data_IF_627920634450
#
_entry.id   IF_627920634450
#
_cell.length_a   1.000
_cell.length_b   1.000
_cell.length_c   1.000
_cell.angle_alpha   90.00
_cell.angle_beta   90.00
_cell.angle_gamma   90.00
#
_symmetry.space_group_name_H-M   'P 1'
#
loop_
_entity.id
_entity.type
_entity.pdbx_description
1 polymer ?
#
# COMPACT_ATOMS: atom_id res chain seq x y z
N UNK A 1 17.22 -63.79 -0.17
CA UNK A 1 17.61 -62.28 -1.51
C UNK A 1 16.16 -61.15 -0.99
N UNK A 2 15.92 -60.96 0.32
CA UNK A 2 15.22 -59.72 0.65
C UNK A 2 16.02 -58.66 1.63
N UNK A 3 16.61 -58.60 2.18
CA UNK A 3 17.11 -57.50 3.04
C UNK A 3 17.93 -56.81 2.26
N UNK A 4 18.25 -56.63 1.09
CA UNK A 4 18.27 -55.22 0.08
C UNK A 4 17.55 -54.41 -0.08
N UNK A 5 16.04 -54.19 -0.38
CA UNK A 5 15.52 -54.00 -0.13
C UNK A 5 14.67 -52.61 0.72
N UNK A 6 14.68 -53.47 2.25
CA UNK A 6 14.44 -52.69 3.08
C UNK A 6 15.40 -51.41 3.48
N UNK A 7 16.59 -51.51 3.50
CA UNK A 7 17.77 -50.44 3.51
C UNK A 7 17.97 -49.18 2.21
N UNK A 8 17.41 -49.95 1.26
CA UNK A 8 16.94 -49.05 0.25
C UNK A 8 15.92 -48.14 0.06
N UNK A 9 14.74 -48.86 0.94
CA UNK A 9 13.90 -47.41 0.87
C UNK A 9 13.70 -47.40 1.99
N UNK A 10 14.19 -47.29 3.57
CA UNK A 10 14.80 -46.17 4.35
C UNK A 10 15.26 -45.36 4.22
N UNK A 11 16.78 -45.32 3.00
CA UNK A 11 17.06 -44.41 2.48
C UNK A 11 16.52 -43.43 1.75
N UNK A 12 15.91 -43.88 1.04
CA UNK A 12 14.61 -42.71 0.46
C UNK A 12 13.69 -42.12 0.98
N UNK A 13 13.43 -43.06 2.56
CA UNK A 13 12.54 -42.47 3.02
C UNK A 13 12.84 -41.29 4.36
N UNK A 14 14.35 -41.02 4.37
CA UNK A 14 15.29 -40.39 5.45
C UNK A 14 15.83 -39.01 4.21
N UNK A 15 15.95 -39.81 3.06
CA UNK A 15 16.56 -38.71 1.91
C UNK A 15 14.97 -37.51 1.46
N UNK A 16 13.89 -38.03 1.24
CA UNK A 16 12.58 -37.52 1.04
C UNK A 16 11.99 -36.74 2.50
N UNK A 17 12.59 -37.46 3.80
CA UNK A 17 12.19 -36.33 5.04
C UNK A 17 12.83 -35.17 4.90
N UNK A 18 14.65 -35.78 5.04
CA UNK A 18 15.46 -34.56 4.30
C UNK A 18 15.55 -33.36 3.78
N UNK A 19 14.61 -33.63 2.63
CA UNK A 19 14.19 -32.86 1.58
C UNK A 19 13.07 -32.37 1.90
N UNK A 20 11.75 -32.92 2.14
CA UNK A 20 10.65 -32.30 2.97
C UNK A 20 11.66 -31.28 3.97
N UNK A 21 12.60 -31.87 5.25
CA UNK A 21 12.42 -30.85 6.78
C UNK A 21 13.65 -29.77 5.22
N UNK A 22 14.49 -29.88 4.55
CA UNK A 22 15.03 -28.96 3.93
C UNK A 22 14.25 -27.90 3.02
N UNK A 23 13.34 -28.32 2.32
CA UNK A 23 11.79 -27.46 1.79
C UNK A 23 10.94 -26.76 2.29
N UNK A 24 10.79 -27.49 4.04
CA UNK A 24 10.26 -26.80 5.09
C UNK A 24 11.06 -25.47 5.66
N UNK A 25 12.27 -25.87 5.28
CA UNK A 25 12.95 -24.87 6.33
C UNK A 25 13.36 -23.66 4.88
N UNK A 26 13.55 -24.02 3.68
CA UNK A 26 13.69 -23.04 2.44
C UNK A 26 12.81 -22.49 1.75
N UNK A 27 11.20 -22.86 2.31
CA UNK A 27 10.41 -22.36 1.69
C UNK A 27 9.80 -20.74 2.38
N UNK A 28 10.20 -20.55 3.17
CA UNK A 28 10.72 -19.20 4.19
C UNK A 28 11.11 -18.25 3.35
N UNK A 29 12.47 -18.73 3.26
CA UNK A 29 13.33 -17.47 2.45
C UNK A 29 12.44 -17.14 0.92
N UNK A 30 12.49 -18.64 0.17
CA UNK A 30 11.96 -18.05 -1.03
C UNK A 30 10.67 -17.44 -1.34
N UNK A 31 9.66 -17.58 -0.29
CA UNK A 31 8.13 -17.11 -0.14
C UNK A 31 8.87 -15.49 -0.19
N UNK A 32 9.61 -15.24 1.11
CA UNK A 32 9.67 -13.96 1.81
C UNK A 32 10.25 -13.18 0.40
N UNK A 33 11.17 -13.68 -0.14
CA UNK A 33 12.07 -13.08 -1.06
C UNK A 33 11.22 -12.71 -2.58
N UNK A 34 10.54 -13.73 -2.48
CA UNK A 34 9.47 -13.33 -3.58
C UNK A 34 8.08 -12.71 -3.39
N UNK A 35 7.71 -12.54 -2.16
CA UNK A 35 6.85 -11.40 -1.37
C UNK A 35 7.31 -9.98 -1.77
N UNK A 36 8.57 -10.09 -1.43
CA UNK A 36 9.58 -8.72 -1.27
C UNK A 36 9.58 -7.81 -2.36
N UNK A 37 9.96 -8.82 -3.39
CA UNK A 37 10.29 -8.17 -4.82
C UNK A 37 8.87 -8.03 -5.26
N UNK A 38 7.84 -8.30 -5.24
CA UNK A 38 6.24 -8.11 -5.83
C UNK A 38 5.68 -6.81 -4.77
N UNK A 39 5.89 -6.72 -4.00
CA UNK A 39 5.83 -5.71 -3.20
C UNK A 39 6.16 -3.95 -3.55
N UNK A 40 7.64 -4.41 -3.45
CA UNK A 40 8.73 -3.18 -4.10
C UNK A 40 8.33 -2.64 -5.60
N UNK A 41 8.10 -3.98 -6.29
CA UNK A 41 7.81 -3.71 -7.52
C UNK A 41 6.39 -3.14 -7.81
N UNK A 42 5.69 -3.07 -6.68
CA UNK A 42 3.76 -2.58 -6.67
C UNK A 42 4.58 -0.94 -6.17
N UNK A 43 4.81 -1.15 -5.14
CA UNK A 43 5.52 0.35 -4.11
C UNK A 43 6.00 1.32 -5.40
N UNK A 44 7.04 0.46 -6.07
CA UNK A 44 7.92 1.72 -7.22
C UNK A 44 6.64 2.28 -8.71
N UNK A 45 5.77 1.54 -8.38
CA UNK A 45 4.84 1.46 -9.52
C UNK A 45 4.01 2.78 -9.22
N UNK A 46 3.90 2.99 -7.72
CA UNK A 46 2.71 4.23 -6.78
C UNK A 46 3.46 5.19 -7.59
N UNK A 47 3.09 6.10 -7.98
CA UNK A 47 3.56 7.78 -7.72
C UNK A 47 3.68 8.63 -6.84
N UNK A 48 3.67 7.67 -5.61
CA UNK A 48 4.35 8.23 -3.98
C UNK A 48 5.61 8.62 -4.29
N UNK A 49 6.07 10.09 -3.40
CA UNK A 49 7.14 10.35 -3.29
C UNK A 49 8.26 9.19 -3.16
N UNK A 50 9.25 9.59 -3.43
CA UNK A 50 10.47 8.16 -2.83
C UNK A 50 10.97 8.15 -1.22
N UNK A 51 11.03 8.86 -0.55
CA UNK A 51 10.86 8.90 1.06
C UNK A 51 9.80 7.77 1.32
N UNK A 52 8.66 7.99 1.02
CA UNK A 52 7.08 7.26 1.40
C UNK A 52 7.57 6.04 0.50
N UNK A 53 8.00 6.16 -0.39
CA UNK A 53 8.28 4.58 -1.50
C UNK A 53 9.48 3.45 -0.23
N UNK A 54 10.98 4.59 0.06
CA UNK A 54 11.26 3.33 0.80
C UNK A 54 11.09 3.43 2.29
N UNK A 55 10.24 4.15 3.15
CA UNK A 55 9.44 3.61 4.40
C UNK A 55 8.77 2.83 4.16
N UNK A 56 7.69 2.21 3.47
CA UNK A 56 6.90 1.72 3.37
C UNK A 56 7.95 0.60 2.82
N UNK A 57 8.57 0.29 2.40
CA UNK A 57 10.30 -0.83 1.80
C UNK A 57 10.33 -1.28 3.00
N UNK A 58 11.15 -0.37 3.82
CA UNK A 58 11.67 -0.77 4.71
C UNK A 58 11.09 -1.55 5.87
N UNK A 59 9.59 -0.97 6.07
CA UNK A 59 8.94 -2.01 6.75
C UNK A 59 8.40 -3.18 5.92
N UNK A 60 8.26 -3.46 4.41
CA UNK A 60 8.14 -4.97 4.39
C UNK A 60 9.35 -5.58 4.76
N UNK A 61 10.24 -5.03 4.41
CA UNK A 61 11.81 -5.86 4.45
C UNK A 61 11.87 -6.37 6.18
N UNK A 62 11.76 -5.23 7.04
CA UNK A 62 11.51 -5.61 8.56
C UNK A 62 10.46 -7.21 8.66
N UNK A 63 9.32 -6.92 8.37
CA UNK A 63 8.14 -8.00 8.04
C UNK A 63 8.79 -9.23 7.77
N UNK A 64 9.53 -9.23 6.17
CA UNK A 64 10.21 -10.07 5.42
C UNK A 64 11.53 -10.99 6.52
N UNK A 65 12.27 -10.02 7.12
CA UNK A 65 13.07 -10.79 8.25
C UNK A 65 12.69 -11.36 9.16
N UNK A 66 11.75 -10.63 9.83
CA UNK A 66 10.84 -11.66 11.05
C UNK A 66 10.27 -12.84 10.50
N UNK A 67 9.67 -13.03 9.18
CA UNK A 67 9.15 -14.32 9.02
C UNK A 67 10.27 -15.06 9.04
N UNK A 68 11.12 -15.00 7.92
CA UNK A 68 12.20 -15.87 7.87
C UNK A 68 13.29 -16.10 9.20
N UNK A 69 13.08 -15.22 10.64
CA UNK A 69 13.39 -15.91 11.37
C UNK A 69 12.79 -16.48 11.93
N UNK A 70 11.16 -16.81 11.45
CA UNK A 70 10.26 -16.90 12.31
C UNK A 70 9.40 -16.87 13.92
N UNK A 71 9.99 -15.18 14.09
CA UNK A 71 8.82 -14.35 14.78
C UNK A 71 7.57 -13.96 14.59
N UNK A 72 7.28 -14.20 12.85
CA UNK A 72 5.89 -13.86 12.45
C UNK A 72 5.76 -15.31 11.82
N UNK A 73 4.87 -15.44 12.30
CA UNK A 73 4.02 -16.35 11.20
C UNK A 73 3.30 -16.38 9.78
N UNK A 74 3.18 -17.49 9.01
CA UNK A 74 2.09 -17.52 7.98
C UNK A 74 0.85 -16.81 8.52
N UNK A 75 0.39 -17.18 9.96
CA UNK A 75 -1.17 -16.42 10.29
C UNK A 75 -1.20 -15.29 10.15
N UNK A 76 0.19 -14.62 10.87
CA UNK A 76 0.32 -12.99 11.53
C UNK A 76 0.54 -12.20 10.12
N UNK A 77 1.22 -12.99 8.95
CA UNK A 77 1.19 -12.70 7.70
C UNK A 77 -0.29 -12.35 6.89
N UNK A 78 -1.14 -13.51 7.19
CA UNK A 78 -2.52 -13.15 6.39
C UNK A 78 -3.16 -11.81 7.39
N UNK A 79 -2.60 -11.93 8.75
CA UNK A 79 -3.65 -10.57 9.46
C UNK A 79 -2.94 -9.18 8.94
N UNK A 80 -2.01 -9.43 8.96
CA UNK A 80 -1.24 -7.65 8.26
C UNK A 80 -1.92 -7.44 6.74
N UNK A 81 -1.91 -8.80 6.02
CA UNK A 81 -2.52 -8.34 4.64
C UNK A 81 -4.13 -7.81 4.97
N UNK A 82 -5.03 -8.36 5.12
CA UNK A 82 -6.32 -8.47 6.00
C UNK A 82 -6.52 -6.88 6.37
N UNK A 83 -5.54 -6.77 8.13
CA UNK A 83 -5.89 -5.22 8.72
C UNK A 83 -5.09 -3.88 7.49
N UNK A 84 -4.06 -4.25 6.36
CA UNK A 84 -3.85 -3.62 5.70
C UNK A 84 -4.84 -3.22 4.36
N UNK A 85 -5.66 -4.20 4.18
CA UNK A 85 -7.06 -4.36 3.19
C UNK A 85 -8.02 -3.46 3.78
N UNK A 86 -8.29 -3.63 5.02
CA UNK A 86 -9.55 -2.91 5.75
C UNK A 86 -8.95 -1.26 6.06
N UNK A 87 -7.85 -1.07 6.15
CA UNK A 87 -7.20 0.38 6.40
C UNK A 87 -7.89 1.39 5.35
N UNK A 88 -7.76 2.60 5.47
CA UNK A 88 -8.49 3.40 4.39
C UNK A 88 -6.58 4.04 3.51
N UNK A 89 -5.43 3.08 3.47
CA UNK A 89 -4.31 4.09 3.40
C UNK A 89 -4.35 2.94 1.89
N UNK A 90 -5.34 2.43 1.31
CA UNK A 90 -4.94 2.02 -0.34
C UNK A 90 -5.50 3.33 -0.98
N UNK A 91 -7.01 2.93 -0.56
CA UNK A 91 -7.84 3.97 -1.20
C UNK A 91 -6.75 5.46 -1.05
N UNK A 92 -6.17 5.88 -0.24
CA UNK A 92 -6.02 7.19 -0.31
C UNK A 92 -4.63 6.97 -0.97
N UNK A 93 -3.78 5.99 -0.61
CA UNK A 93 -2.22 5.63 -1.23
C UNK A 93 -2.52 5.94 -2.74
N UNK A 94 -3.74 5.48 -3.20
CA UNK A 94 -4.22 5.32 -5.09
C UNK A 94 -4.46 6.89 -5.27
N UNK A 95 -5.11 7.62 -4.08
CA UNK A 95 -5.36 9.01 -4.80
C UNK A 95 -4.33 9.89 -5.02
N UNK A 96 -3.23 9.79 -3.78
CA UNK A 96 -2.41 10.64 -3.95
C UNK A 96 -1.21 9.96 -4.73
N UNK A 97 -1.27 9.23 -5.68
CA UNK A 97 -0.23 8.80 -6.87
C UNK A 97 -0.67 8.90 -7.91
N UNK A 98 -2.05 9.67 -8.05
CA UNK A 98 -2.66 10.39 -9.15
C UNK A 98 -2.01 11.45 -9.68
N UNK A 99 -1.27 12.07 -8.54
CA UNK A 99 -0.49 13.28 -8.57
C UNK A 99 0.69 13.26 -9.95
N UNK A 100 1.64 12.20 -9.54
CA UNK A 100 2.97 11.63 -9.84
C UNK A 100 2.40 10.89 -11.27
N UNK A 101 1.52 10.02 -11.18
CA UNK A 101 0.78 9.45 -12.28
C UNK A 101 0.59 10.01 -13.59
N UNK A 102 -0.59 11.30 -12.98
CA UNK A 102 -1.19 11.58 -13.97
C UNK A 102 -1.06 13.35 -14.27
N UNK A 103 -0.58 13.84 -13.09
CA UNK A 103 -1.20 15.45 -13.10
C UNK A 103 0.42 16.08 -13.73
N UNK A 104 1.50 14.99 -12.91
CA UNK A 104 3.26 15.69 -12.85
C UNK A 104 3.74 15.84 -14.36
N UNK A 105 2.81 14.51 -15.46
CA UNK A 105 3.59 14.37 -16.40
C UNK A 105 2.49 14.79 -17.44
N UNK A 106 1.63 15.85 -17.22
CA UNK A 106 0.50 16.58 -18.10
C UNK A 106 1.32 17.75 -18.56
N UNK A 107 0.47 18.28 -19.21
CA UNK A 107 1.20 19.76 -20.05
C UNK A 107 0.37 20.83 -19.53
N UNK A 108 -0.64 20.73 -18.18
CA UNK A 108 -1.15 21.44 -17.83
C UNK A 108 -0.03 22.37 -17.01
N UNK A 109 0.06 23.81 -16.87
CA UNK A 109 0.82 24.84 -16.64
C UNK A 109 1.31 24.78 -15.03
N UNK A 110 1.98 24.88 -14.56
CA UNK A 110 3.07 24.77 -13.13
C UNK A 110 1.80 24.95 -12.16
N UNK A 111 1.12 26.64 -12.67
CA UNK A 111 0.41 27.01 -11.34
C UNK A 111 -1.07 25.60 -11.30
N UNK A 112 -1.38 24.89 -12.35
CA UNK A 112 -2.46 24.17 -12.11
C UNK A 112 -2.10 23.15 -11.79
N UNK A 113 -0.98 22.72 -11.84
CA UNK A 113 -0.14 20.93 -11.26
C UNK A 113 -0.40 21.44 -9.91
N UNK A 114 0.44 23.15 -9.23
CA UNK A 114 0.83 23.20 -7.64
C UNK A 114 -0.57 22.90 -7.13
N UNK A 115 -1.80 23.55 -8.21
CA UNK A 115 -3.36 23.79 -7.60
C UNK A 115 -3.87 22.20 -7.32
N UNK A 116 -3.58 21.42 -8.23
CA UNK A 116 -3.92 19.88 -8.35
C UNK A 116 -3.08 19.38 -7.43
N UNK A 117 -2.19 19.15 -6.66
CA UNK A 117 -1.37 18.45 -6.08
C UNK A 117 -1.79 19.38 -4.40
N UNK A 118 -2.36 19.97 -4.12
CA UNK A 118 -2.82 20.06 -3.10
C UNK A 118 -4.11 19.78 -3.08
N UNK A 119 -5.28 19.91 -4.15
CA UNK A 119 -6.28 19.76 -3.94
C UNK A 119 -6.39 18.12 -4.00
N UNK A 120 -5.44 16.97 -4.41
CA UNK A 120 -5.57 15.60 -4.53
C UNK A 120 -4.93 15.45 -3.08
N UNK A 121 -3.97 15.76 -2.38
CA UNK A 121 -3.64 15.89 -1.39
C UNK A 121 -4.77 16.26 -0.32
N UNK A 122 -5.86 17.03 0.02
CA UNK A 122 -7.06 17.24 0.45
C UNK A 122 -7.56 16.01 0.61
N UNK A 123 -7.81 15.77 -0.85
CA UNK A 123 -8.86 14.49 -1.06
C UNK A 123 -8.44 13.26 -0.78
N UNK A 124 -6.92 12.91 -0.44
CA UNK A 124 -6.23 11.68 -0.26
C UNK A 124 -6.39 11.61 1.74
N UNK A 125 -6.21 12.84 1.53
CA UNK A 125 -6.34 13.01 3.34
C UNK A 125 -7.92 13.01 3.78
N UNK A 126 -8.73 13.28 3.17
CA UNK A 126 -10.46 13.22 3.23
C UNK A 126 -10.93 11.48 3.37
N UNK A 127 -10.09 11.03 2.24
CA UNK A 127 -10.47 9.44 2.24
C UNK A 127 -9.71 8.75 3.26
N UNK A 128 -8.62 8.72 3.70
CA UNK A 128 -7.84 8.10 4.99
C UNK A 128 -8.57 8.82 6.24
N UNK A 129 -9.33 9.83 6.32
CA UNK A 129 -9.63 10.24 7.55
C UNK A 129 -11.38 9.38 7.60
N UNK A 130 -11.38 8.92 6.59
CA UNK A 130 -13.20 8.66 6.11
C UNK A 130 -14.50 9.84 6.59
N UNK A 131 -13.47 11.07 6.18
CA UNK A 131 -14.57 12.19 5.95
C UNK A 131 -15.44 11.96 4.42
N UNK A 132 -14.62 11.26 3.52
CA UNK A 132 -15.01 11.18 2.16
C UNK A 132 -14.74 9.79 2.12
N UNK A 133 -16.32 8.80 1.64
CA UNK A 133 -16.31 7.56 1.57
C UNK A 133 -15.62 7.07 0.42
N UNK A 134 -14.97 5.93 0.31
CA UNK A 134 -14.16 5.46 -0.36
C UNK A 134 -14.88 5.44 -1.64
N UNK A 135 -16.62 5.16 -1.61
CA UNK A 135 -17.39 5.13 -2.88
C UNK A 135 -17.28 6.00 -3.78
N UNK A 136 -17.30 7.53 -3.02
CA UNK A 136 -16.63 8.40 -3.71
C UNK A 136 -15.41 8.94 -5.01
N UNK A 137 -14.71 7.88 -4.84
CA UNK A 137 -13.20 7.86 -5.66
C UNK A 137 -13.79 7.42 -6.94
N UNK A 138 -14.62 6.65 -7.26
CA UNK A 138 -15.21 6.22 -8.68
C UNK A 138 -15.54 7.43 -9.07
N UNK A 139 -16.30 7.88 -9.08
CA UNK A 139 -17.40 9.26 -9.52
C UNK A 139 -16.31 10.44 -10.06
N UNK A 140 -15.14 10.18 -9.20
CA UNK A 140 -14.74 11.60 -9.07
C UNK A 140 -13.45 11.22 -10.10
N UNK A 141 -13.10 9.92 -10.47
CA UNK A 141 -12.12 9.14 -11.00
C UNK A 141 -11.88 9.45 -12.47
N UNK A 142 -13.91 9.55 -13.05
CA UNK A 142 -14.21 9.05 -13.98
C UNK A 142 -13.94 9.74 -15.21
N UNK A 143 -13.32 11.14 -15.28
CA UNK A 143 -13.10 11.93 -16.19
C UNK A 143 -11.99 10.96 -17.16
N UNK A 144 -10.85 10.39 -16.28
CA UNK A 144 -9.55 9.82 -16.22
C UNK A 144 -10.05 7.96 -16.80
N UNK A 145 -11.18 7.69 -16.68
CA UNK A 145 -11.76 6.17 -16.73
C UNK A 145 -11.73 6.08 -17.75
N UNK A 146 -11.57 4.50 -17.66
CA UNK A 146 -11.30 3.44 -19.38
C UNK A 146 -12.23 2.20 -18.96
N UNK A 147 -13.20 1.88 -20.33
CA UNK A 147 -14.10 1.17 -19.87
C UNK A 147 -12.71 -0.35 -20.07
N UNK A 148 -13.27 -1.22 -19.37
CA UNK A 148 -12.44 -2.83 -18.54
C UNK A 148 -11.41 -2.89 -19.62
N UNK A 149 -12.36 -3.52 -21.03
CA UNK A 149 -11.38 -3.92 -22.29
C UNK A 149 -10.32 -2.77 -23.23
N UNK A 150 -10.71 -1.72 -22.43
CA UNK A 150 -9.77 -0.37 -23.34
C UNK A 150 -8.75 0.14 -21.94
N UNK A 151 -9.25 -0.68 -21.13
CA UNK A 151 -7.77 -0.32 -19.77
C UNK A 151 -6.27 -0.93 -19.80
N UNK A 152 -5.82 -0.48 -19.90
CA UNK A 152 -4.15 -0.66 -19.56
C UNK A 152 -3.77 -0.67 -17.90
N UNK A 153 -4.56 0.43 -17.27
CA UNK A 153 -4.24 0.29 -16.05
C UNK A 153 -5.49 0.30 -15.07
N UNK A 154 -5.01 -0.58 -14.56
CA UNK A 154 -5.96 -1.46 -13.53
C UNK A 154 -5.81 -1.26 -12.06
N UNK A 155 -6.44 -0.64 -11.29
CA UNK A 155 -6.14 -0.78 -9.62
C UNK A 155 -7.07 -1.19 -8.49
N UNK A 156 -6.85 -1.97 -8.12
CA UNK A 156 -7.96 -2.74 -7.21
C UNK A 156 -7.96 -2.33 -5.53
N UNK A 157 -8.71 -2.35 -4.89
CA UNK A 157 -8.66 -1.86 -3.14
C UNK A 157 -8.73 -3.34 -2.49
N UNK A 158 -9.17 -4.03 -3.35
CA UNK A 158 -9.77 -5.29 -2.79
C UNK A 158 -11.54 -5.16 -2.76
N UNK A 159 -12.00 -4.12 -2.30
CA UNK A 159 -13.15 -3.48 -2.39
C UNK A 159 -13.92 -3.13 -4.02
N UNK A 160 -12.89 -2.01 -4.24
CA UNK A 160 -13.22 -1.96 -5.83
C UNK A 160 -11.99 -2.19 -7.08
N UNK A 161 -12.72 -2.30 -7.94
CA UNK A 161 -11.39 -2.45 -9.47
C UNK A 161 -11.91 -0.91 -9.87
N UNK A 162 -10.79 -0.06 -10.24
CA UNK A 162 -10.48 1.51 -10.58
C UNK A 162 -9.75 0.77 -12.23
N UNK A 163 -10.31 1.37 -13.56
CA UNK A 163 -9.76 0.74 -14.62
C UNK A 163 -9.51 2.07 -15.16
N UNK A 164 -8.19 2.96 -15.48
CA UNK A 164 -7.76 3.95 -15.87
C UNK A 164 -7.32 3.92 -17.52
N UNK A 165 -7.26 5.16 -17.89
CA UNK A 165 -6.76 5.69 -19.53
C UNK A 165 -5.60 5.45 -19.25
N UNK A 166 -4.78 5.10 -19.94
CA UNK A 166 -3.30 5.34 -20.26
C UNK A 166 -2.65 7.01 -19.86
N UNK A 167 -1.77 7.36 -19.14
CA UNK A 167 -1.94 9.06 -18.96
C UNK A 167 -1.50 10.00 -20.14
N UNK A 168 -0.64 9.12 -21.41
CA UNK A 168 -0.77 9.89 -22.33
C UNK A 168 -1.95 10.12 -23.15
N UNK A 169 -3.16 9.40 -22.91
CA UNK A 169 -4.15 9.42 -23.31
C UNK A 169 -5.45 10.13 -22.16
N UNK A 170 -5.34 11.06 -21.81
CA UNK A 170 -5.98 11.60 -21.00
C UNK A 170 -5.33 13.11 -21.25
N UNK A 171 -6.67 13.81 -21.60
CA UNK A 171 -6.76 15.31 -21.87
C UNK A 171 -6.28 15.97 -20.87
N UNK A 172 -5.84 17.36 -21.35
CA UNK A 172 -5.95 18.69 -20.07
C UNK A 172 -7.46 18.71 -19.27
N UNK A 173 -8.33 18.58 -20.37
CA UNK A 173 -9.84 19.09 -20.31
C UNK A 173 -10.23 17.49 -19.14
N UNK A 174 -9.94 16.87 -19.34
CA UNK A 174 -10.44 15.42 -18.56
C UNK A 174 -9.28 15.50 -17.28
N UNK A 175 -8.26 16.06 -17.47
CA UNK A 175 -8.03 16.18 -15.85
C UNK A 175 -7.64 17.60 -15.09
N UNK A 176 -8.85 18.31 -15.79
CA UNK A 176 -9.48 19.44 -15.20
C UNK A 176 -10.88 19.11 -14.41
N UNK A 177 -11.35 18.82 -15.21
CA UNK A 177 -12.39 17.68 -14.66
C UNK A 177 -12.44 16.70 -13.56
N UNK A 178 -11.24 15.92 -13.43
CA UNK A 178 -11.00 15.51 -12.55
C UNK A 178 -10.57 15.53 -11.28
N UNK A 179 -9.79 17.27 -11.40
CA UNK A 179 -9.55 17.88 -10.03
C UNK A 179 -10.36 18.79 -9.80
N UNK A 180 -11.26 19.13 -10.63
CA UNK A 180 -12.69 19.60 -10.16
C UNK A 180 -13.19 19.14 -9.43
N UNK A 181 -13.62 17.51 -9.95
CA UNK A 181 -14.44 16.66 -8.92
C UNK A 181 -13.58 16.76 -7.29
N UNK A 182 -12.28 16.08 -7.82
CA UNK A 182 -11.76 15.82 -6.50
C UNK A 182 -11.70 16.97 -5.61
N UNK A 183 -11.54 18.42 -5.81
CA UNK A 183 -11.92 19.46 -4.96
C UNK A 183 -13.68 19.63 -4.33
N UNK A 184 -14.22 19.42 -5.24
CA UNK A 184 -15.57 19.48 -5.10
C UNK A 184 -16.12 18.52 -4.08
N UNK A 185 -15.44 17.32 -3.75
CA UNK A 185 -15.24 16.13 -2.78
C UNK A 185 -14.50 16.82 -1.34
N UNK A 186 -13.67 17.77 -1.49
CA UNK A 186 -12.71 17.83 -0.59
C UNK A 186 -13.35 19.12 0.26
N UNK A 187 -13.56 19.86 -0.20
CA UNK A 187 -14.96 21.14 0.13
C UNK A 187 -16.16 20.92 0.90
N UNK A 188 -16.85 19.95 0.04
CA UNK A 188 -17.82 18.97 0.52
C UNK A 188 -17.65 18.60 2.04
N UNK A 189 -16.68 17.88 2.28
CA UNK A 189 -16.49 16.90 3.62
C UNK A 189 -15.64 18.16 4.53
N UNK A 190 -15.64 19.26 4.02
CA UNK A 190 -14.84 20.60 4.85
C UNK A 190 -13.13 20.07 5.05
N UNK A 191 -12.63 19.58 4.44
CA UNK A 191 -11.05 19.02 4.39
C UNK A 191 -10.33 20.46 3.89
N UNK A 192 -9.61 20.52 5.30
CA UNK A 192 -8.83 22.21 5.01
C UNK A 192 -7.62 22.06 3.78
N UNK A 193 -7.52 23.51 3.10
CA UNK A 193 -6.64 23.73 2.20
C UNK A 193 -5.21 23.22 3.16
N UNK A 194 -4.45 23.55 4.57
CA UNK A 194 -3.65 23.56 5.52
C UNK A 194 -3.36 21.90 5.53
N UNK A 195 -4.11 20.93 4.91
CA UNK A 195 -3.30 19.45 5.22
C UNK A 195 -1.66 19.31 5.27
N UNK A 196 -1.14 18.47 6.30
CA UNK A 196 -0.18 17.71 6.32
C UNK A 196 -0.34 16.04 5.11
N UNK A 197 0.56 16.27 4.70
CA UNK A 197 0.39 14.73 3.86
C UNK A 197 0.12 13.32 4.60
N UNK A 198 -0.32 12.88 4.12
CA UNK A 198 -0.49 11.01 4.93
C UNK A 198 0.81 10.87 4.77
N UNK A 199 1.46 10.27 5.70
CA UNK A 199 2.73 10.03 5.86
C UNK A 199 2.24 8.11 5.84
N UNK A 200 1.83 7.89 4.31
CA UNK A 200 1.60 6.25 3.99
C UNK A 200 2.46 5.57 4.65
N UNK A 201 4.23 5.91 5.14
CA UNK A 201 5.09 4.99 5.03
C UNK A 201 4.70 4.64 6.97
N UNK A 202 4.37 5.72 7.46
CA UNK A 202 3.99 5.40 9.31
C UNK A 202 2.20 4.44 9.21
N UNK A 203 1.90 5.37 8.98
CA UNK A 203 0.60 4.26 9.00
C UNK A 203 0.58 2.89 8.57
N UNK A 204 1.69 2.42 7.31
CA UNK A 204 2.13 1.27 6.77
C UNK A 204 2.39 0.26 8.32
N UNK A 205 3.13 0.78 8.58
CA UNK A 205 4.10 0.61 9.80
C UNK A 205 3.27 0.25 11.24
N UNK A 206 1.63 1.22 11.37
CA UNK A 206 1.21 1.28 12.14
C UNK A 206 -0.19 -0.31 12.21
N UNK A 207 -0.16 -0.23 11.10
CA UNK A 207 -1.17 -1.14 10.70
C UNK A 207 -0.60 -2.44 10.87
N UNK A 208 0.72 -2.65 10.68
CA UNK A 208 1.70 -3.91 10.28
C UNK A 208 1.88 -4.25 12.30
N UNK A 209 1.68 -3.21 13.10
CA UNK A 209 1.79 -3.43 14.49
C UNK A 209 0.55 -3.82 14.96
N UNK A 210 -0.53 -3.09 14.52
CA UNK A 210 -1.60 -3.61 14.71
C UNK A 210 -1.76 -5.13 14.79
N UNK A 211 -1.36 -5.41 13.82
CA UNK A 211 -1.93 -6.85 13.50
C UNK A 211 -1.25 -7.96 14.28
N UNK A 212 -0.10 -7.28 14.23
CA UNK A 212 0.92 -8.66 15.07
C UNK A 212 0.65 -8.58 16.82
N UNK A 213 -0.29 -7.76 17.18
CA UNK A 213 -0.73 -7.09 18.40
C UNK A 213 0.66 -6.29 19.24
N UNK A 214 1.89 -5.55 18.41
CA UNK A 214 2.42 -4.70 18.72
C UNK A 214 2.22 -3.35 19.25
N UNK A 215 0.89 -2.98 19.32
CA UNK A 215 0.29 -2.15 19.44
C UNK A 215 1.13 -1.17 20.80
N UNK A 216 2.32 -0.25 20.22
CA UNK A 216 2.79 0.48 20.95
C UNK A 216 1.80 1.48 21.64
N UNK A 217 1.89 1.65 22.82
CA UNK A 217 1.43 2.60 23.93
C UNK A 217 1.50 3.79 23.35
N UNK A 218 0.46 5.03 23.56
CA UNK A 218 0.53 6.09 23.46
C UNK A 218 1.90 6.45 23.53
N UNK A 219 2.53 7.58 23.32
CA UNK A 219 4.31 8.17 23.69
C UNK A 219 3.27 8.94 24.94
N UNK A 220 3.36 8.63 25.97
CA UNK A 220 3.22 9.54 27.05
C UNK A 220 3.64 10.86 26.57
N UNK A 221 3.01 11.97 26.60
CA UNK A 221 3.73 13.27 26.19
C UNK A 221 4.38 13.77 27.70
N UNK A 222 5.49 13.76 27.71
CA UNK A 222 6.43 14.23 29.30
C UNK A 222 6.41 15.68 29.06
N UNK A 223 4.95 16.09 29.67
CA UNK A 223 4.34 17.09 30.32
C UNK A 223 4.88 16.89 31.90
N UNK A 224 6.03 17.31 32.16
CA UNK A 224 6.49 17.44 33.30
C UNK A 224 6.17 18.95 34.00
N UNK A 225 5.16 18.91 34.33
CA UNK A 225 4.83 20.15 35.23
C UNK A 225 5.84 20.73 35.50
N UNK A 226 5.81 22.49 35.30
CA UNK A 226 6.84 23.20 35.51
C UNK A 226 6.43 23.29 36.77
N UNK A 227 7.58 23.05 37.94
CA UNK A 227 7.15 23.37 39.35
C UNK A 227 7.06 25.14 39.52
N UNK A 228 6.21 25.33 40.18
CA UNK A 228 6.30 26.54 40.67
C UNK A 228 6.51 27.02 42.47
N UNK A 229 7.93 27.43 42.05
CA UNK A 229 7.92 28.10 43.52
C UNK A 229 8.59 29.41 43.38
#
# INVERSE_FOLDING_TARGET
MIKVGCAALLVIVVLAMAAGFWFALSWRGWAAEGSRKAFAALIEKTGLPDEQKQGMIAHIDSLTAEFEAGTVSARDLVSVVEEVSRSPIIPAAIVAAMYEGYVQPSTLSEEEKQEARITLRRFARGVYEKSIPESAIGPTIEPISAPRDQSNVSIGTGRADYHLKEPKKVTPDELRAFIANARAKADEAGVSGDVTEVDFAAELGKAIDTALGRSRPPLESDHEPAGED
#
